data_IF_199236597911
#
_entry.id   IF_199236597911
#
_cell.length_a   1.000
_cell.length_b   1.000
_cell.length_c   1.000
_cell.angle_alpha   90.00
_cell.angle_beta   90.00
_cell.angle_gamma   90.00
#
_symmetry.space_group_name_H-M   'P 1'
#
loop_
_entity.id
_entity.type
_entity.pdbx_description
1 polymer ?
#
# COMPACT_ATOMS: atom_id res chain seq x y z
N UNK A 1 4.14 60.48 -26.83
CA UNK A 1 4.10 59.74 -25.41
C UNK A 1 2.99 59.60 -26.32
N UNK A 2 2.81 58.00 -26.17
CA UNK A 2 1.00 57.93 -26.23
C UNK A 2 0.62 56.68 -25.42
N UNK A 3 -0.65 56.45 -24.32
CA UNK A 3 -0.60 55.71 -23.50
C UNK A 3 -1.37 54.57 -24.32
N UNK A 4 -0.96 52.99 -23.68
CA UNK A 4 -1.48 51.85 -24.35
C UNK A 4 -2.43 51.54 -23.46
N UNK A 5 -3.60 51.31 -23.77
CA UNK A 5 -4.87 50.73 -23.51
C UNK A 5 -4.22 49.17 -22.69
N UNK A 6 -4.64 48.93 -21.47
CA UNK A 6 -4.98 47.61 -21.21
C UNK A 6 -5.99 47.05 -20.74
N UNK A 7 -6.44 46.06 -21.56
CA UNK A 7 -7.70 45.10 -22.11
C UNK A 7 -8.29 44.46 -20.97
N UNK A 8 -8.51 44.23 -19.89
CA UNK A 8 -8.97 43.43 -18.71
C UNK A 8 -9.86 42.83 -19.10
N UNK A 9 -9.85 41.46 -19.94
CA UNK A 9 -10.81 40.57 -20.22
C UNK A 9 -11.17 39.93 -19.26
N UNK A 10 -12.70 40.02 -19.33
CA UNK A 10 -13.25 39.41 -17.74
C UNK A 10 -13.82 38.47 -17.80
N UNK A 11 -13.13 37.23 -17.59
CA UNK A 11 -13.81 36.08 -17.82
C UNK A 11 -15.01 35.53 -16.52
N UNK A 12 -15.81 35.48 -17.39
CA UNK A 12 -17.30 34.92 -16.32
C UNK A 12 -17.40 33.22 -16.87
N UNK A 13 -16.60 32.76 -14.93
CA UNK A 13 -17.19 31.29 -15.09
C UNK A 13 -18.94 31.43 -14.88
N UNK A 14 -18.93 30.66 -15.87
CA UNK A 14 -20.94 30.08 -15.62
C UNK A 14 -20.57 28.65 -14.41
N UNK A 15 -21.27 29.09 -13.24
CA UNK A 15 -21.25 27.69 -11.95
C UNK A 15 -22.77 26.93 -12.84
N UNK A 16 -22.57 25.28 -13.40
CA UNK A 16 -24.12 24.64 -13.79
C UNK A 16 -24.54 24.00 -12.50
N UNK A 17 -25.49 24.50 -11.79
CA UNK A 17 -25.72 24.13 -10.93
C UNK A 17 -26.62 22.75 -10.55
N UNK A 18 -26.53 21.61 -10.43
CA UNK A 18 -26.99 20.16 -10.36
C UNK A 18 -28.78 20.34 -10.07
N UNK A 19 -29.41 19.77 -11.60
CA UNK A 19 -30.78 19.87 -11.55
C UNK A 19 -30.64 18.37 -10.76
N UNK A 20 -31.82 18.59 -9.52
CA UNK A 20 -32.41 17.64 -9.15
C UNK A 20 -33.71 17.17 -9.55
N UNK A 21 -33.28 15.71 -10.26
CA UNK A 21 -34.42 15.26 -10.33
C UNK A 21 -35.20 14.44 -9.39
N UNK A 22 -36.26 14.81 -9.12
CA UNK A 22 -37.27 14.44 -8.77
C UNK A 22 -37.44 12.55 -8.76
N UNK A 23 -37.63 12.13 -7.83
CA UNK A 23 -38.07 10.70 -7.91
C UNK A 23 -39.84 10.44 -7.61
N UNK A 24 -40.42 10.04 -8.45
CA UNK A 24 -41.95 9.36 -8.26
C UNK A 24 -41.98 8.29 -7.57
N UNK A 25 -42.81 8.56 -6.43
CA UNK A 25 -43.28 7.44 -5.75
C UNK A 25 -44.34 6.49 -5.95
N UNK A 26 -43.69 5.76 -6.39
CA UNK A 26 -44.74 4.69 -6.72
C UNK A 26 -45.00 3.47 -6.04
N UNK A 27 -45.77 3.33 -5.55
CA UNK A 27 -46.46 2.24 -4.45
C UNK A 27 -46.11 0.52 -4.39
N UNK A 28 -45.77 0.32 -3.36
CA UNK A 28 -46.22 -1.48 -2.93
C UNK A 28 -46.40 -2.46 -4.26
N UNK A 29 -45.01 -3.47 -4.13
CA UNK A 29 -45.65 -4.32 -4.87
C UNK A 29 -44.44 -5.47 -3.84
N UNK A 30 -45.45 -6.77 -3.08
CA UNK A 30 -44.43 -7.30 -2.04
C UNK A 30 -44.29 -8.65 -2.67
N UNK A 31 -42.57 -7.92 -3.42
CA UNK A 31 -41.55 -8.79 -3.43
C UNK A 31 -41.16 -9.96 -3.09
N UNK A 32 -40.91 -11.34 -3.22
CA UNK A 32 -39.42 -12.17 -2.44
C UNK A 32 -38.73 -11.41 -2.78
N UNK A 33 -37.70 -11.84 -1.73
CA UNK A 33 -36.25 -11.35 -1.48
C UNK A 33 -35.78 -12.00 -2.28
N UNK A 34 -35.19 -11.46 -3.80
CA UNK A 34 -34.19 -12.15 -4.98
C UNK A 34 -33.16 -12.97 -4.02
N UNK A 35 -33.56 -14.13 -4.25
CA UNK A 35 -32.58 -15.42 -3.54
C UNK A 35 -31.12 -14.70 -3.70
N UNK A 36 -30.54 -14.72 -2.84
CA UNK A 36 -29.10 -14.44 -2.66
C UNK A 36 -28.57 -15.34 -3.67
N UNK A 37 -27.82 -14.58 -4.16
CA UNK A 37 -26.72 -14.93 -5.74
C UNK A 37 -25.86 -16.05 -4.85
N UNK A 38 -25.83 -17.17 -5.46
CA UNK A 38 -25.09 -18.31 -5.26
C UNK A 38 -23.80 -17.41 -5.38
N UNK A 39 -22.98 -17.21 -3.88
CA UNK A 39 -21.64 -17.06 -3.62
C UNK A 39 -20.93 -17.80 -4.31
N UNK A 40 -20.20 -17.36 -6.00
CA UNK A 40 -19.24 -18.11 -6.45
C UNK A 40 -18.43 -18.52 -5.96
N UNK A 41 -17.83 -19.77 -5.64
CA UNK A 41 -17.05 -20.19 -5.01
C UNK A 41 -15.43 -19.16 -5.15
N UNK A 42 -15.66 -17.94 -4.38
CA UNK A 42 -14.23 -17.39 -4.20
C UNK A 42 -13.14 -18.12 -3.34
N UNK A 43 -11.90 -18.36 -3.98
CA UNK A 43 -10.75 -18.77 -3.37
C UNK A 43 -10.86 -18.18 -2.38
N UNK A 44 -9.87 -18.79 -1.32
CA UNK A 44 -9.02 -18.26 -0.59
C UNK A 44 -7.64 -17.57 -1.33
N UNK A 45 -7.58 -16.68 -0.71
CA UNK A 45 -6.25 -16.20 -1.58
C UNK A 45 -4.83 -16.87 -1.62
N UNK A 46 -4.60 -17.85 -0.93
CA UNK A 46 -3.39 -18.55 -0.48
C UNK A 46 -3.35 -20.03 -1.62
N UNK A 47 -4.78 -19.95 -1.89
CA UNK A 47 -5.04 -21.40 -2.89
C UNK A 47 -5.24 -20.79 -4.84
N UNK A 48 -5.02 -19.53 -4.78
CA UNK A 48 -4.29 -19.28 -6.18
C UNK A 48 -2.61 -19.31 -6.34
N UNK A 49 -2.14 -19.33 -7.45
CA UNK A 49 -0.85 -19.81 -7.65
C UNK A 49 -0.20 -18.41 -8.31
N UNK A 50 -1.31 -17.16 -8.24
CA UNK A 50 -0.59 -16.23 -8.19
C UNK A 50 0.20 -15.88 -7.07
N UNK A 51 -0.22 -15.71 -5.97
CA UNK A 51 -0.32 -15.53 -4.34
C UNK A 51 0.72 -16.64 -3.99
N UNK A 52 1.95 -15.92 -3.73
CA UNK A 52 3.04 -16.63 -2.83
C UNK A 52 3.30 -16.21 -1.22
N UNK A 53 2.63 -16.98 -0.19
CA UNK A 53 2.58 -16.32 1.02
C UNK A 53 4.20 -16.42 1.66
N UNK A 54 4.05 -15.05 1.97
CA UNK A 54 5.89 -14.86 2.56
C UNK A 54 5.30 -14.57 4.01
N UNK A 55 4.80 -14.10 4.52
CA UNK A 55 4.82 -14.22 6.15
C UNK A 55 3.40 -14.52 6.33
N UNK A 56 3.05 -14.77 7.83
CA UNK A 56 1.51 -15.11 8.38
C UNK A 56 1.72 -15.09 9.49
N UNK A 57 0.84 -14.21 10.46
CA UNK A 57 0.68 -14.35 11.66
C UNK A 57 -0.81 -13.60 12.29
N UNK A 58 -0.89 -13.31 13.88
CA UNK A 58 -2.05 -12.85 13.94
C UNK A 58 -2.65 -11.53 13.71
N UNK A 59 -1.73 -10.27 13.34
CA UNK A 59 -1.24 -9.31 12.79
C UNK A 59 -1.62 -9.17 11.45
N UNK A 60 -1.13 -9.59 10.51
CA UNK A 60 -0.78 -9.99 8.86
C UNK A 60 -0.52 -10.85 8.30
N UNK A 61 -1.38 -11.03 7.10
CA UNK A 61 -0.37 -11.88 5.98
C UNK A 61 -0.08 -10.66 4.54
N UNK A 62 1.42 -11.58 4.45
CA UNK A 62 1.77 -10.79 3.28
C UNK A 62 1.66 -12.06 2.31
N UNK A 63 1.51 -11.00 0.94
CA UNK A 63 1.69 -11.95 -0.35
C UNK A 63 2.25 -11.27 -1.07
N UNK A 64 3.47 -12.21 -1.61
CA UNK A 64 4.08 -11.57 -3.36
C UNK A 64 2.97 -12.46 -4.01
N UNK A 65 2.88 -11.27 -5.17
CA UNK A 65 1.55 -11.58 -6.34
C UNK A 65 2.32 -11.07 -7.09
N UNK A 66 2.63 -11.87 -8.37
CA UNK A 66 3.02 -12.21 -10.08
C UNK A 66 1.86 -12.55 -10.58
N UNK A 67 1.74 -11.81 -11.87
CA UNK A 67 0.32 -12.30 -12.61
C UNK A 67 1.64 -11.78 -14.30
N UNK A 68 1.26 -13.04 -14.81
CA UNK A 68 2.18 -12.63 -16.32
C UNK A 68 1.58 -11.69 -17.36
N UNK A 69 1.81 -11.36 -18.37
CA UNK A 69 1.54 -10.18 -18.51
C UNK A 69 0.28 -10.63 -19.34
N UNK A 70 -0.71 -9.76 -19.54
CA UNK A 70 -1.96 -9.94 -20.17
C UNK A 70 -2.67 -11.05 -19.30
N UNK A 71 -2.28 -11.56 -17.83
CA UNK A 71 -3.09 -12.83 -17.54
C UNK A 71 -4.02 -11.79 -16.42
N UNK A 72 -4.83 -12.51 -15.43
CA UNK A 72 -5.64 -12.45 -14.63
C UNK A 72 -5.44 -13.52 -13.06
N UNK A 73 -5.14 -13.02 -12.22
CA UNK A 73 -5.80 -13.94 -11.12
C UNK A 73 -6.95 -14.60 -11.01
N UNK A 74 -7.08 -15.62 -10.40
CA UNK A 74 -8.54 -16.00 -9.75
C UNK A 74 -9.23 -14.66 -9.31
N UNK A 75 -9.93 -15.36 -8.71
CA UNK A 75 -11.08 -14.26 -8.20
C UNK A 75 -10.80 -14.73 -6.66
N UNK A 76 -10.28 -13.73 -6.36
CA UNK A 76 -9.58 -13.98 -3.84
C UNK A 76 -10.66 -13.26 -3.72
N UNK A 77 -10.73 -13.47 -2.29
CA UNK A 77 -11.43 -13.00 -1.10
C UNK A 77 -10.46 -12.43 -0.04
N UNK A 78 -10.07 -11.01 0.29
CA UNK A 78 -9.73 -10.39 1.28
C UNK A 78 -10.85 -10.19 2.58
N UNK A 79 -11.11 -11.06 3.39
CA UNK A 79 -11.32 -10.78 4.45
C UNK A 79 -11.10 -9.16 5.08
N UNK A 80 -10.08 -8.49 5.42
CA UNK A 80 -9.62 -7.35 5.75
C UNK A 80 -9.01 -6.49 5.02
N UNK A 81 -9.12 -5.29 5.10
CA UNK A 81 -8.38 -4.00 4.56
C UNK A 81 -6.77 -4.66 4.05
N UNK A 82 -6.49 -4.29 3.29
CA UNK A 82 -4.96 -4.61 2.98
C UNK A 82 -4.01 -3.37 1.78
N UNK A 83 -3.52 -3.58 1.59
CA UNK A 83 -2.64 -2.23 1.20
C UNK A 83 -1.57 -3.22 -0.04
N UNK A 84 -1.64 -2.72 -1.14
CA UNK A 84 -0.90 -3.23 -2.37
C UNK A 84 0.32 -2.38 -2.47
N UNK A 85 1.50 -2.82 -2.82
CA UNK A 85 2.50 -2.09 -2.36
C UNK A 85 3.07 -2.78 -4.27
N UNK A 86 3.37 -1.64 -5.51
CA UNK A 86 3.95 -1.93 -6.66
C UNK A 86 5.31 -2.34 -6.13
N UNK A 87 6.13 -3.48 -7.03
CA UNK A 87 7.68 -3.73 -7.19
C UNK A 87 7.70 -3.70 -8.87
N UNK A 88 8.03 -2.71 -8.97
CA UNK A 88 8.21 -1.94 -9.96
C UNK A 88 7.17 -1.00 -10.61
N UNK A 89 6.99 -0.45 -12.00
CA UNK A 89 5.98 0.44 -12.89
C UNK A 89 5.11 -0.72 -12.71
N UNK A 90 4.01 -0.41 -12.67
CA UNK A 90 2.71 -1.49 -13.33
C UNK A 90 1.61 -0.55 -13.50
N UNK A 91 0.80 -1.77 -14.08
CA UNK A 91 -0.18 -1.48 -14.93
C UNK A 91 -1.79 -2.06 -14.78
N UNK A 92 -2.58 -2.49 -14.20
CA UNK A 92 -3.23 -3.53 -14.04
C UNK A 92 -4.69 -3.18 -13.51
N UNK A 93 -5.68 -3.67 -13.58
CA UNK A 93 -6.89 -3.42 -12.99
C UNK A 93 -7.26 -4.50 -12.25
N UNK A 94 -8.24 -3.72 -10.96
CA UNK A 94 -8.91 -4.53 -9.98
C UNK A 94 -10.37 -4.65 -10.07
N UNK A 95 -10.72 -5.40 -10.52
CA UNK A 95 -11.95 -5.43 -10.31
C UNK A 95 -12.99 -6.82 -9.55
N UNK A 96 -13.89 -6.40 -9.04
CA UNK A 96 -14.93 -7.28 -8.11
C UNK A 96 -16.17 -6.68 -7.67
N UNK A 97 -17.21 -6.84 -7.19
CA UNK A 97 -18.51 -6.60 -7.24
C UNK A 97 -19.03 -5.53 -7.78
N UNK A 98 -18.83 -6.18 -9.50
CA UNK A 98 -19.36 -5.53 -10.34
C UNK A 98 -18.60 -3.89 -10.81
N UNK A 99 -17.32 -3.54 -10.20
CA UNK A 99 -17.09 -2.06 -10.28
C UNK A 99 -15.19 -3.01 -10.77
N UNK A 100 -14.68 -1.84 -11.27
CA UNK A 100 -13.19 -1.88 -12.20
C UNK A 100 -12.63 -0.67 -11.92
N UNK A 101 -11.92 -0.81 -11.19
CA UNK A 101 -10.51 0.08 -10.66
C UNK A 101 -9.18 -0.54 -11.45
N UNK A 102 -8.91 0.60 -12.53
CA UNK A 102 -7.57 0.62 -13.59
C UNK A 102 -6.39 1.34 -12.45
N UNK A 103 -5.04 0.66 -12.53
CA UNK A 103 -4.87 1.88 -11.31
C UNK A 103 -3.14 1.25 -12.21
N UNK A 104 -2.45 2.69 -12.16
CA UNK A 104 -0.61 2.53 -12.77
C UNK A 104 -0.17 3.16 -11.59
N UNK A 105 0.92 2.32 -11.39
CA UNK A 105 1.71 2.48 -9.81
C UNK A 105 3.17 2.68 -10.69
N UNK A 106 4.33 3.32 -9.64
CA UNK A 106 5.46 3.44 -10.02
C UNK A 106 5.94 2.76 -8.67
N UNK A 107 7.55 1.97 -9.30
CA UNK A 107 8.22 1.43 -7.79
C UNK A 107 8.15 2.22 -6.52
N UNK A 108 7.75 0.67 -5.73
CA UNK A 108 7.00 1.42 -4.10
C UNK A 108 6.28 2.12 -4.20
N UNK A 109 5.37 2.74 -5.37
CA UNK A 109 4.23 3.09 -4.78
C UNK A 109 3.05 1.99 -4.01
N UNK A 110 2.12 2.77 -3.24
CA UNK A 110 0.94 1.69 -2.34
C UNK A 110 -0.12 2.37 -2.66
N UNK A 111 -1.22 1.58 -2.32
CA UNK A 111 -2.63 1.60 -2.14
C UNK A 111 -3.37 1.19 -0.83
N UNK A 112 -3.85 2.01 -0.36
CA UNK A 112 -4.90 0.90 0.74
C UNK A 112 -6.40 0.43 0.05
N UNK A 113 -6.31 -0.88 -0.16
CA UNK A 113 -8.07 -1.45 -0.54
C UNK A 113 -9.04 -1.75 0.40
N UNK A 114 -9.84 -1.55 0.63
CA UNK A 114 -11.06 -2.11 1.83
C UNK A 114 -11.18 -4.01 1.36
N UNK A 115 -11.03 -4.35 2.42
CA UNK A 115 -11.67 -5.62 2.69
C UNK A 115 -13.00 -5.89 2.61
N UNK A 116 -13.61 -7.30 2.41
CA UNK A 116 -14.69 -7.81 2.29
C UNK A 116 -15.33 -7.94 0.91
N UNK A 117 -14.45 -7.87 0.53
CA UNK A 117 -15.19 -7.78 -1.46
C UNK A 117 -14.30 -9.37 -1.88
N UNK A 118 -14.72 -9.78 -2.86
CA UNK A 118 -13.91 -10.55 -4.06
C UNK A 118 -13.32 -10.12 -5.01
N UNK A 119 -12.46 -9.99 -5.57
CA UNK A 119 -12.19 -8.97 -6.31
C UNK A 119 -10.65 -10.21 -7.59
N UNK A 120 -10.52 -9.76 -8.59
CA UNK A 120 -9.61 -10.10 -9.63
C UNK A 120 -8.44 -9.10 -10.11
N UNK A 121 -7.42 -9.29 -10.42
CA UNK A 121 -5.75 -8.60 -10.57
C UNK A 121 -5.87 -9.20 -11.96
N UNK A 122 -6.05 -8.16 -12.77
CA UNK A 122 -5.77 -8.49 -14.36
C UNK A 122 -4.45 -7.49 -14.81
N UNK A 123 -3.34 -7.62 -15.47
CA UNK A 123 -1.66 -7.59 -15.14
C UNK A 123 -2.63 -6.96 -16.96
N UNK A 124 -2.36 -5.27 -17.19
CA UNK A 124 -3.06 -4.77 -18.51
C UNK A 124 -1.19 -4.58 -19.16
N UNK A 125 -0.35 -4.94 -19.14
CA UNK A 125 1.15 -5.09 -19.75
C UNK A 125 1.27 -6.51 -20.46
N UNK A 126 2.60 -6.81 -21.43
CA UNK A 126 2.74 -7.32 -21.79
C UNK A 126 3.72 -8.33 -20.90
N UNK A 127 4.81 -6.91 -19.71
CA UNK A 127 5.58 -7.77 -18.95
C UNK A 127 4.82 -8.24 -17.63
N UNK A 128 5.35 -9.32 -16.96
CA UNK A 128 4.90 -9.50 -15.27
C UNK A 128 4.57 -8.42 -14.21
N UNK A 129 3.89 -8.58 -14.08
CA UNK A 129 2.93 -7.58 -13.13
C UNK A 129 3.86 -8.50 -11.52
N UNK A 130 4.36 -7.73 -10.68
CA UNK A 130 4.60 -8.03 -9.66
C UNK A 130 3.95 -6.65 -8.41
N UNK A 131 3.56 -7.65 -7.58
CA UNK A 131 2.87 -6.70 -5.85
C UNK A 131 3.06 -7.36 -5.13
N UNK A 132 3.37 -6.84 -3.83
CA UNK A 132 2.88 -7.36 -2.59
C UNK A 132 1.76 -6.89 -2.02
N UNK A 133 1.09 -7.81 -1.52
CA UNK A 133 -0.25 -7.27 -0.89
C UNK A 133 -0.21 -7.78 0.64
N UNK A 134 -0.24 -6.91 1.54
CA UNK A 134 -0.30 -6.87 3.13
C UNK A 134 -1.74 -6.83 3.59
N UNK A 135 -2.58 -7.52 4.08
CA UNK A 135 -3.89 -8.03 4.16
C UNK A 135 -3.73 -8.02 6.17
N UNK A 136 -4.08 -6.79 6.70
CA UNK A 136 -3.99 -6.52 8.09
C UNK A 136 -5.22 -6.83 8.50
N UNK A 137 -4.49 -7.47 9.98
CA UNK A 137 -5.65 -8.38 10.87
C UNK A 137 -6.83 -7.63 11.09
N UNK A 138 -6.30 -6.89 11.91
CA UNK A 138 -7.13 -5.04 12.27
C UNK A 138 -7.62 -4.23 11.04
N UNK A 139 -8.99 -3.61 11.68
CA UNK A 139 -9.00 -2.67 10.22
C UNK A 139 -8.03 -1.35 10.54
N UNK A 140 -7.37 -0.92 9.17
CA UNK A 140 -7.20 0.22 8.82
C UNK A 140 -7.30 1.41 9.12
N UNK A 141 -8.68 2.04 9.21
CA UNK A 141 -9.36 2.92 9.58
C UNK A 141 -9.09 4.03 7.86
N UNK A 142 -9.00 3.63 7.13
CA UNK A 142 -8.60 4.73 6.62
C UNK A 142 -8.98 5.80 5.81
N UNK A 143 -10.35 5.88 5.95
CA UNK A 143 -11.06 7.26 6.62
C UNK A 143 -11.16 8.35 7.41
N UNK A 144 -10.05 7.87 8.79
CA UNK A 144 -9.87 8.77 10.05
C UNK A 144 -8.52 8.68 9.70
N UNK A 145 -7.40 9.09 9.05
CA UNK A 145 -6.00 8.90 8.55
C UNK A 145 -5.06 10.15 9.79
N UNK A 146 -4.31 9.73 10.45
CA UNK A 146 -3.77 11.20 10.84
C UNK A 146 -2.83 11.75 10.62
N UNK A 147 -2.11 11.18 9.30
CA UNK A 147 -1.80 11.79 8.23
C UNK A 147 -1.55 11.02 6.84
N UNK A 148 -1.48 11.41 5.51
CA UNK A 148 -1.67 10.82 4.70
C UNK A 148 -2.93 10.61 3.65
N UNK A 149 -2.72 9.50 2.96
CA UNK A 149 -4.46 9.15 2.65
C UNK A 149 -5.35 10.33 1.98
N UNK A 150 -4.45 11.38 1.51
CA UNK A 150 -5.52 12.40 0.62
C UNK A 150 -5.67 13.60 2.19
N UNK A 151 -5.20 13.26 3.40
CA UNK A 151 -5.40 13.89 4.68
C UNK A 151 -4.23 15.03 4.61
N UNK A 152 -4.14 15.75 5.64
CA UNK A 152 -2.45 16.25 5.84
C UNK A 152 -1.52 15.39 5.73
N UNK A 153 0.00 16.53 5.10
CA UNK A 153 1.44 15.64 4.62
C UNK A 153 1.67 15.08 6.16
N UNK A 154 1.99 14.03 6.55
CA UNK A 154 3.13 13.21 7.59
C UNK A 154 4.07 14.20 7.86
N UNK A 155 4.79 14.03 8.59
CA UNK A 155 5.99 14.89 9.22
C UNK A 155 7.01 13.45 9.15
N UNK A 156 8.30 13.37 8.70
CA UNK A 156 9.28 12.63 8.96
C UNK A 156 9.98 12.58 10.16
N UNK A 157 9.42 12.90 11.07
CA UNK A 157 9.86 12.69 12.45
C UNK A 157 11.37 13.05 11.97
N UNK A 158 12.22 12.91 13.19
CA UNK A 158 13.50 12.82 13.60
C UNK A 158 14.76 12.88 12.53
N UNK A 159 14.18 11.56 12.13
CA UNK A 159 15.16 10.37 11.18
C UNK A 159 15.00 10.74 9.55
N UNK A 160 14.23 11.50 9.60
CA UNK A 160 13.66 12.03 7.74
C UNK A 160 15.10 11.44 6.93
N UNK A 161 15.57 12.52 7.42
CA UNK A 161 17.05 12.21 6.41
C UNK A 161 18.02 12.74 7.07
N UNK A 162 19.40 12.07 6.53
CA UNK A 162 20.63 12.61 6.96
C UNK A 162 21.11 13.50 5.83
N UNK A 163 22.50 14.42 6.43
CA UNK A 163 22.77 15.59 5.59
C UNK A 163 23.79 15.06 4.36
N UNK A 164 24.23 13.66 4.52
CA UNK A 164 25.05 12.94 3.15
C UNK A 164 23.99 12.56 2.84
N UNK A 165 22.62 12.07 2.83
CA UNK A 165 21.54 11.22 2.10
C UNK A 165 22.11 9.77 1.87
N UNK A 166 22.71 9.64 2.90
CA UNK A 166 23.18 7.75 3.14
C UNK A 166 22.12 6.98 3.36
N UNK A 167 20.70 7.39 3.99
CA UNK A 167 19.74 7.50 4.45
C UNK A 167 18.35 8.51 4.25
N UNK A 168 17.26 8.33 4.14
CA UNK A 168 15.97 9.11 4.10
C UNK A 168 14.75 7.78 4.65
N UNK A 169 14.16 8.37 5.24
CA UNK A 169 12.69 7.91 5.88
C UNK A 169 11.40 8.97 5.49
N UNK A 170 10.37 8.66 5.02
CA UNK A 170 9.10 8.90 5.07
C UNK A 170 8.12 8.01 4.80
N UNK A 171 7.11 9.02 6.30
CA UNK A 171 6.16 8.44 6.55
C UNK A 171 5.19 8.42 5.50
N UNK A 172 4.56 7.59 4.82
CA UNK A 172 3.61 7.27 3.78
C UNK A 172 1.99 7.82 4.04
N UNK A 173 1.66 7.06 5.00
CA UNK A 173 0.63 7.51 6.04
C UNK A 173 0.44 6.73 7.74
N UNK A 174 -0.86 7.66 8.15
CA UNK A 174 -0.86 6.53 9.55
C UNK A 174 -2.43 7.41 9.67
N UNK A 175 -2.49 5.78 10.51
CA UNK A 175 -3.92 5.85 11.09
C UNK A 175 -3.79 5.41 13.03
N UNK A 176 -4.86 5.20 13.51
CA UNK A 176 -5.06 4.92 14.77
C UNK A 176 -4.54 3.51 14.57
N UNK A 177 -4.62 2.71 14.02
CA UNK A 177 -4.01 1.55 14.09
C UNK A 177 -2.72 1.18 13.65
N UNK A 178 -2.31 1.65 12.15
CA UNK A 178 -0.89 0.99 11.54
C UNK A 178 -0.27 2.83 11.14
N UNK A 179 1.11 2.31 11.40
CA UNK A 179 2.17 3.61 10.48
C UNK A 179 2.56 2.84 9.27
N UNK A 180 2.47 3.40 8.48
CA UNK A 180 3.40 2.79 6.66
C UNK A 180 4.63 3.92 6.65
N UNK A 181 5.99 3.33 6.55
CA UNK A 181 6.79 4.75 6.22
C UNK A 181 8.09 3.65 4.96
N UNK A 182 8.11 4.43 4.50
CA UNK A 182 9.47 3.96 3.30
C UNK A 182 10.45 4.92 3.62
N UNK A 183 11.78 3.63 3.54
CA UNK A 183 13.13 3.29 4.21
C UNK A 183 14.13 3.31 2.79
N UNK A 184 14.95 4.42 3.05
CA UNK A 184 15.91 3.58 1.95
C UNK A 184 17.43 4.59 2.24
N UNK A 185 18.15 3.62 2.01
CA UNK A 185 19.75 3.16 2.13
C UNK A 185 20.34 3.36 1.31
N UNK A 186 21.37 4.12 1.05
CA UNK A 186 22.57 4.30 0.39
C UNK A 186 23.24 2.44 0.66
N UNK A 187 24.22 2.71 -0.24
CA UNK A 187 25.31 1.80 -0.09
C UNK A 187 26.30 1.52 1.74
N UNK A 188 26.32 1.16 2.59
CA UNK A 188 26.80 1.38 3.72
C UNK A 188 26.08 2.38 5.07
N UNK A 189 25.30 2.99 4.34
CA UNK A 189 23.82 3.64 4.52
C UNK A 189 23.25 3.16 6.16
N UNK A 190 23.31 3.93 7.16
CA UNK A 190 22.84 3.37 8.57
C UNK A 190 21.35 4.19 8.81
N UNK A 191 20.18 3.86 9.14
CA UNK A 191 19.40 3.83 9.71
C UNK A 191 19.83 3.62 11.35
N UNK A 192 19.77 5.10 11.99
CA UNK A 192 20.23 5.22 13.63
C UNK A 192 19.37 3.89 14.43
N UNK A 193 19.82 4.07 15.78
CA UNK A 193 18.97 3.50 16.60
C UNK A 193 18.09 3.89 16.89
N UNK A 194 16.63 3.19 16.76
CA UNK A 194 15.16 3.53 17.20
C UNK A 194 14.60 2.94 17.44
N UNK A 195 13.60 2.81 18.28
CA UNK A 195 12.44 2.37 19.22
C UNK A 195 11.26 2.17 18.38
N UNK A 196 11.04 0.81 18.45
CA UNK A 196 9.30 0.41 18.58
C UNK A 196 8.89 -0.29 19.69
N UNK A 197 7.98 0.62 19.93
CA UNK A 197 6.83 0.67 20.98
C UNK A 197 5.94 -0.94 20.69
N UNK A 198 5.53 -1.05 19.18
CA UNK A 198 4.81 -1.95 19.01
C UNK A 198 5.43 -3.03 18.12
N UNK A 199 4.91 -3.91 18.10
CA UNK A 199 5.44 -5.23 16.25
C UNK A 199 5.38 -4.32 15.36
N UNK A 200 6.43 -4.74 14.19
CA UNK A 200 6.16 -4.46 12.68
C UNK A 200 6.69 -5.75 11.74
N UNK A 201 6.58 -4.85 10.68
CA UNK A 201 7.19 -5.93 9.51
C UNK A 201 7.98 -4.72 8.79
N UNK A 202 8.84 -5.60 8.29
CA UNK A 202 9.90 -4.76 6.90
C UNK A 202 9.16 -5.34 5.79
N UNK A 203 8.71 -5.16 4.53
CA UNK A 203 9.01 -5.75 3.18
C UNK A 203 10.06 -5.14 2.43
N UNK A 204 10.78 -5.30 1.63
CA UNK A 204 11.59 -5.38 0.98
C UNK A 204 11.42 -4.75 -0.41
N UNK A 205 11.90 -3.89 -0.56
CA UNK A 205 11.32 -3.29 -2.59
C UNK A 205 11.79 -4.05 -3.54
N UNK A 206 13.56 -3.99 -3.73
CA UNK A 206 14.19 -4.69 -4.13
C UNK A 206 15.18 -6.08 -3.20
N UNK A 207 16.44 -6.62 -4.24
CA UNK A 207 17.28 -7.49 -3.43
C UNK A 207 18.19 -6.16 -2.54
N UNK A 208 17.90 -6.90 -1.22
CA UNK A 208 18.16 -6.13 -0.02
C UNK A 208 19.28 -7.06 1.19
N UNK A 209 20.23 -6.76 1.69
CA UNK A 209 21.52 -7.30 2.26
C UNK A 209 21.23 -6.34 3.58
N UNK A 210 20.65 -6.35 4.43
CA UNK A 210 20.96 -5.55 5.90
C UNK A 210 21.71 -6.22 6.87
N UNK A 211 22.59 -5.40 7.49
CA UNK A 211 23.14 -6.00 9.28
C UNK A 211 21.85 -5.23 9.93
N UNK A 212 21.11 -6.32 10.56
CA UNK A 212 20.03 -5.38 12.00
C UNK A 212 21.00 -6.36 13.15
N UNK A 213 21.37 -4.67 13.55
CA UNK A 213 22.13 -5.11 15.65
C UNK A 213 21.25 -4.65 16.03
N UNK A 214 20.24 -5.69 16.99
CA UNK A 214 19.02 -4.97 18.24
C UNK A 214 19.80 -4.84 19.73
N UNK A 215 19.50 -3.66 20.11
CA UNK A 215 20.04 -3.41 21.06
C UNK A 215 19.69 -4.63 22.15
N UNK A 216 21.25 -4.72 22.65
CA UNK A 216 21.17 -5.79 24.35
C UNK A 216 20.65 -7.65 23.39
N UNK A 217 20.84 -7.77 21.80
CA UNK A 217 20.83 -8.70 21.50
C UNK A 217 21.95 -9.26 20.64
N UNK A 218 21.95 -10.47 19.54
CA UNK A 218 23.05 -10.44 18.93
C UNK A 218 22.61 -9.78 16.99
N UNK A 219 23.99 -9.08 17.00
CA UNK A 219 22.97 -8.31 15.24
C UNK A 219 22.99 -9.80 14.29
N UNK A 220 21.77 -9.86 13.15
CA UNK A 220 22.16 -10.54 12.60
C UNK A 220 21.78 -9.88 10.80
N UNK A 221 22.02 -10.86 9.83
CA UNK A 221 22.11 -10.56 8.49
C UNK A 221 20.62 -10.79 7.65
N UNK A 222 20.05 -9.90 7.23
CA UNK A 222 19.17 -10.54 6.64
C UNK A 222 19.57 -9.82 4.89
N UNK A 223 19.04 -11.37 4.95
CA UNK A 223 19.13 -11.45 2.90
C UNK A 223 17.56 -11.45 2.22
N UNK A 224 16.68 -10.19 1.67
CA UNK A 224 15.55 -10.56 1.08
C UNK A 224 15.63 -10.31 -0.22
N UNK A 225 14.79 -11.07 -1.12
CA UNK A 225 14.67 -10.31 -2.41
C UNK A 225 13.22 -9.65 -2.30
N UNK A 226 13.03 -8.75 -3.49
CA UNK A 226 12.00 -8.12 -3.64
C UNK A 226 10.66 -8.70 -3.36
N UNK A 227 9.73 -8.19 -2.59
CA UNK A 227 8.63 -8.85 -1.91
C UNK A 227 8.93 -9.46 -0.73
N UNK A 228 9.75 -9.93 -0.22
CA UNK A 228 10.14 -10.64 0.82
C UNK A 228 10.05 -9.75 2.20
N UNK A 229 9.53 -10.66 3.83
CA UNK A 229 8.96 -9.76 4.68
C UNK A 229 10.06 -10.42 5.73
N UNK A 230 10.41 -9.61 7.11
CA UNK A 230 10.92 -9.84 8.16
C UNK A 230 10.18 -9.08 8.98
N UNK A 231 9.62 -9.96 10.47
CA UNK A 231 8.81 -9.63 11.41
C UNK A 231 9.30 -9.33 12.79
N UNK A 232 9.49 -8.22 13.44
CA UNK A 232 9.87 -7.90 14.86
C UNK A 232 8.64 -7.61 15.60
N UNK A 233 9.21 -8.43 16.96
CA UNK A 233 8.63 -7.81 18.17
C UNK A 233 8.23 -6.45 18.39
N UNK A 234 7.26 -6.22 19.16
CA UNK A 234 7.30 -5.47 20.42
C UNK A 234 8.56 -4.90 21.13
N UNK A 235 8.39 -4.26 21.37
CA UNK A 235 10.03 -3.45 22.54
C UNK A 235 11.05 -3.11 22.08
N UNK A 236 11.46 -3.51 20.61
CA UNK A 236 13.15 -3.80 20.12
C UNK A 236 13.25 -1.97 19.84
N UNK A 237 14.49 -2.27 20.14
CA UNK A 237 15.41 -1.26 19.86
C UNK A 237 16.28 -1.57 18.86
N UNK A 238 17.00 -0.71 17.47
CA UNK A 238 17.42 -1.11 16.92
C UNK A 238 18.28 -0.88 15.72
N UNK A 239 19.52 -0.72 14.80
CA UNK A 239 20.01 -0.36 14.09
C UNK A 239 19.52 -1.11 12.49
N UNK A 240 19.78 -0.22 11.45
CA UNK A 240 19.80 -1.11 10.29
C UNK A 240 20.97 -1.16 9.16
N UNK A 241 21.88 -1.28 8.90
CA UNK A 241 23.09 -0.90 7.90
C UNK A 241 23.03 -1.62 6.76
N UNK A 242 22.73 -1.20 5.31
CA UNK A 242 22.61 -1.49 4.07
C UNK A 242 24.32 -1.98 4.06
N UNK A 243 24.41 -3.45 3.60
CA UNK A 243 25.61 -4.50 3.53
C UNK A 243 25.95 -4.53 1.87
N UNK A 244 25.21 -3.82 1.26
CA UNK A 244 24.82 -4.18 -0.25
C UNK A 244 25.90 -2.73 -0.95
N UNK A 245 26.24 -2.88 -2.59
CA UNK A 245 26.90 -1.83 -2.95
C UNK A 245 25.71 -1.29 -3.64
N UNK A 246 24.36 -1.30 -3.45
CA UNK A 246 23.64 -0.92 -4.06
C UNK A 246 22.58 -0.24 -3.36
N UNK A 247 21.72 1.07 -3.30
CA UNK A 247 20.35 1.16 -2.51
C UNK A 247 19.59 0.19 -2.21
N UNK A 248 19.05 0.32 -0.97
CA UNK A 248 17.49 -0.56 -0.83
C UNK A 248 16.35 0.47 -0.13
N UNK A 249 15.51 -0.35 -0.82
CA UNK A 249 14.47 0.18 -0.35
C UNK A 249 13.28 -0.71 0.52
N UNK A 250 13.09 0.05 1.33
CA UNK A 250 11.60 -1.33 2.18
C UNK A 250 10.61 -0.66 2.86
N UNK A 251 9.52 -0.90 3.10
CA UNK A 251 8.57 -0.83 3.90
C UNK A 251 8.71 -1.12 5.11
N UNK A 252 7.86 -0.15 6.23
CA UNK A 252 7.53 -0.88 7.38
C UNK A 252 6.55 -0.26 7.57
N UNK A 253 5.53 -0.81 8.38
CA UNK A 253 4.01 -1.33 8.57
C UNK A 253 4.23 -1.57 9.88
N UNK A 254 4.13 -0.62 10.64
CA UNK A 254 3.81 -0.74 12.63
C UNK A 254 2.69 -1.02 12.86
N UNK A 255 2.39 -1.97 13.60
CA UNK A 255 0.91 -2.32 13.75
C UNK A 255 1.03 -1.58 15.95
N UNK A 256 -0.09 -0.45 15.94
CA UNK A 256 -0.30 0.18 17.12
C UNK A 256 -1.15 -0.71 17.97
#
# INVERSE_FOLDING_TARGET
>A
MRPQNILFALLLLFVAAPLLAQVPKNNLDVHHPPSRPSVASSMETKSDHCFRSVLENDRVRVFRVEVAGLQSTSLNYHRHDYVVVSLGKSNFEIAGSGLRYPMQMEDGEMQVIKGGASHRITNLSDSPLQLVEMEVIREIHPERPVCGLGGSACSDGIFGRNEDGSYSQSTLFETDTIKLARVQLGPGGLLPEHHHDHCHVLVSLAQTALLDSVSNAHSRELHLNAGDAAWYSEHIAHTLKNLSTQDVQFITVEFK
#
